data_IF_670046862318
#
_entry.id   IF_670046862318
#
_cell.length_a   1.000
_cell.length_b   1.000
_cell.length_c   1.000
_cell.angle_alpha   90.00
_cell.angle_beta   90.00
_cell.angle_gamma   90.00
#
_symmetry.space_group_name_H-M   'P 1'
#
loop_
_entity.id
_entity.type
_entity.pdbx_description
1 polymer ?
#
# COMPACT_ATOMS: atom_id res chain seq x y z
N UNK A 1 -1.62 5.44 -29.52
CA UNK A 1 -2.04 5.71 -28.36
C UNK A 1 -1.81 4.61 -27.27
N UNK A 2 -1.27 5.08 -26.34
CA UNK A 2 -0.37 3.77 -24.95
C UNK A 2 -1.82 3.91 -24.34
N UNK A 3 -2.22 2.63 -24.07
CA UNK A 3 -3.52 2.00 -23.33
C UNK A 3 -2.66 2.44 -21.74
N UNK A 4 -2.86 3.44 -21.32
CA UNK A 4 -2.59 3.69 -19.95
C UNK A 4 -3.01 2.64 -19.30
N UNK A 5 -2.05 1.81 -18.70
CA UNK A 5 -2.46 0.38 -17.81
C UNK A 5 -2.25 0.38 -16.41
N UNK A 6 -3.73 0.48 -16.06
CA UNK A 6 -3.78 0.38 -14.93
C UNK A 6 -3.02 -0.45 -13.92
N UNK A 7 -2.15 0.32 -12.81
CA UNK A 7 -1.51 -1.07 -11.95
C UNK A 7 -2.29 -1.68 -11.25
N UNK A 8 -1.56 -2.65 -10.77
CA UNK A 8 -2.21 -3.19 -9.75
C UNK A 8 -2.42 -2.38 -8.31
N UNK A 9 -1.41 -1.43 -8.31
CA UNK A 9 -1.67 -0.89 -6.81
C UNK A 9 -2.75 0.30 -7.06
N UNK A 10 -3.23 0.94 -7.94
CA UNK A 10 -4.28 1.53 -8.78
C UNK A 10 -5.42 1.05 -8.42
N UNK A 11 -5.89 -0.05 -8.96
CA UNK A 11 -6.79 -1.36 -8.72
C UNK A 11 -6.94 -1.64 -7.26
N UNK A 12 -6.21 -1.65 -6.65
CA UNK A 12 -6.34 -1.81 -4.98
C UNK A 12 -6.86 -0.32 -4.49
N UNK A 13 -5.95 0.49 -4.34
CA UNK A 13 -6.10 1.65 -3.86
C UNK A 13 -7.72 2.19 -4.16
N UNK A 14 -8.44 2.10 -5.90
CA UNK A 14 -9.80 2.12 -6.00
C UNK A 14 -10.99 1.28 -4.86
N UNK A 15 -9.95 -0.20 -4.94
CA UNK A 15 -11.23 -1.44 -3.81
C UNK A 15 -11.46 -0.44 -2.70
N UNK A 16 -9.95 -0.22 -2.17
CA UNK A 16 -9.63 0.51 -0.45
C UNK A 16 -11.12 1.87 -0.51
N UNK A 17 -10.76 2.70 -1.05
CA UNK A 17 -11.37 4.07 -1.51
C UNK A 17 -12.88 3.68 -1.56
N UNK A 18 -13.31 2.87 -2.05
CA UNK A 18 -14.44 1.76 -2.27
C UNK A 18 -15.41 1.46 -1.14
N UNK A 19 -14.71 0.88 -0.07
CA UNK A 19 -14.76 0.53 1.34
C UNK A 19 -14.85 1.72 2.39
N UNK A 20 -13.89 2.64 2.19
CA UNK A 20 -13.50 3.63 3.02
C UNK A 20 -14.89 4.56 2.48
N UNK A 21 -15.32 4.73 1.43
CA UNK A 21 -17.12 4.97 1.42
C UNK A 21 -18.38 3.83 1.10
N UNK A 22 -17.82 3.49 1.98
CA UNK A 22 -19.05 2.32 2.85
C UNK A 22 -19.70 1.34 2.13
N UNK A 23 -19.22 0.96 0.77
CA UNK A 23 -19.30 0.17 -0.20
C UNK A 23 -20.44 0.53 -1.43
N UNK A 24 -20.97 2.07 -0.87
CA UNK A 24 -21.49 3.02 -2.00
C UNK A 24 -20.90 2.64 -3.45
N UNK A 25 -21.42 2.09 -4.63
CA UNK A 25 -21.31 2.24 -5.72
C UNK A 25 -21.79 4.00 -6.44
N UNK A 26 -20.67 4.82 -6.81
CA UNK A 26 -21.42 5.71 -7.27
C UNK A 26 -22.16 5.37 -8.55
N UNK A 27 -23.24 6.10 -8.95
CA UNK A 27 -24.02 6.13 -9.87
C UNK A 27 -23.40 7.33 -10.83
N UNK A 28 -22.57 6.71 -12.33
CA UNK A 28 -22.54 7.53 -12.87
C UNK A 28 -22.72 8.59 -13.65
N UNK A 29 -24.31 8.48 -13.78
CA UNK A 29 -25.37 9.33 -13.76
C UNK A 29 -25.86 10.34 -13.39
N UNK A 30 -24.98 10.77 -11.90
CA UNK A 30 -25.19 12.38 -11.46
C UNK A 30 -23.91 13.17 -11.27
N UNK A 31 -22.96 12.78 -12.18
CA UNK A 31 -21.90 13.62 -12.54
C UNK A 31 -21.74 15.32 -13.71
N UNK A 32 -23.29 15.36 -13.91
CA UNK A 32 -23.93 16.37 -14.78
C UNK A 32 -24.62 17.46 -13.96
N UNK A 33 -23.40 17.88 -12.76
CA UNK A 33 -23.39 19.40 -12.26
C UNK A 33 -22.31 19.56 -12.16
N UNK A 34 -21.64 20.52 -13.15
CA UNK A 34 -20.40 21.64 -13.23
C UNK A 34 -20.31 21.54 -14.57
N UNK A 35 -20.19 21.93 -15.54
CA UNK A 35 -19.54 22.47 -16.96
C UNK A 35 -19.08 23.48 -16.89
N UNK A 36 -17.57 23.82 -16.45
CA UNK A 36 -16.77 24.20 -16.91
C UNK A 36 -15.63 24.09 -16.52
N UNK A 37 -15.10 23.11 -16.39
CA UNK A 37 -13.81 23.20 -16.33
C UNK A 37 -12.91 21.91 -17.67
N UNK A 38 -11.92 22.79 -18.32
CA UNK A 38 -11.33 22.42 -19.62
C UNK A 38 -10.73 20.71 -19.34
N UNK A 39 -11.34 20.11 -20.82
CA UNK A 39 -10.96 19.03 -21.20
C UNK A 39 -9.43 18.09 -21.04
N UNK A 40 -9.20 17.21 -20.45
CA UNK A 40 -8.66 16.23 -19.99
C UNK A 40 -8.20 15.35 -18.74
N UNK A 41 -8.70 13.76 -18.47
CA UNK A 41 -9.01 13.13 -17.71
C UNK A 41 -9.90 12.59 -16.91
N UNK A 42 -10.68 11.69 -17.73
CA UNK A 42 -11.27 10.68 -16.95
C UNK A 42 -10.65 9.80 -16.00
N UNK A 43 -9.88 9.79 -15.03
CA UNK A 43 -10.33 9.30 -13.76
C UNK A 43 -11.30 9.03 -13.29
N UNK A 44 -12.45 8.32 -13.06
CA UNK A 44 -13.28 8.41 -12.07
C UNK A 44 -12.80 8.25 -10.86
N UNK A 45 -12.76 9.21 -10.04
CA UNK A 45 -12.40 10.01 -8.66
C UNK A 45 -13.28 9.72 -8.22
N UNK A 46 -13.01 8.06 -7.20
CA UNK A 46 -14.35 8.06 -5.93
C UNK A 46 -14.29 9.49 -5.19
N UNK A 47 -15.25 9.70 -4.85
CA UNK A 47 -15.74 11.21 -3.73
C UNK A 47 -15.99 10.66 -2.38
N UNK A 48 -15.64 11.00 -1.57
CA UNK A 48 -16.47 10.91 -0.12
C UNK A 48 -17.52 10.88 -0.12
N UNK A 49 -18.31 10.35 0.36
CA UNK A 49 -20.05 10.65 1.08
C UNK A 49 -19.89 11.59 1.70
N UNK A 50 -20.90 12.44 1.31
CA UNK A 50 -21.12 13.69 2.24
C UNK A 50 -22.33 14.10 2.86
N UNK A 51 -22.23 14.19 4.44
CA UNK A 51 -23.57 14.71 5.32
C UNK A 51 -24.44 15.93 4.50
N UNK A 52 -25.41 16.09 4.87
CA UNK A 52 -26.36 17.50 4.65
C UNK A 52 -25.38 18.80 4.72
N UNK A 53 -24.70 18.94 5.30
CA UNK A 53 -23.87 19.67 5.39
C UNK A 53 -22.68 19.79 4.35
N UNK A 54 -22.68 19.19 3.82
CA UNK A 54 -21.16 18.74 2.60
C UNK A 54 -19.91 18.43 3.13
N UNK A 55 -20.12 17.70 4.50
CA UNK A 55 -18.48 17.19 4.93
C UNK A 55 -18.73 15.50 4.70
N UNK A 56 -17.47 14.82 4.85
CA UNK A 56 -17.83 13.10 4.78
C UNK A 56 -17.82 12.93 6.63
N UNK A 57 -18.63 11.94 6.25
CA UNK A 57 -19.45 11.11 7.09
C UNK A 57 -18.33 10.37 7.72
N UNK A 58 -18.07 11.07 9.21
CA UNK A 58 -16.71 10.77 9.98
C UNK A 58 -17.42 9.03 10.67
N UNK A 59 -16.51 8.16 10.50
CA UNK A 59 -15.98 7.22 10.87
C UNK A 59 -14.46 6.34 11.38
N UNK A 60 -14.50 5.47 12.13
CA UNK A 60 -13.36 5.03 12.81
C UNK A 60 -13.39 3.67 12.16
N UNK A 61 -11.90 3.57 11.64
CA UNK A 61 -11.10 2.29 10.72
C UNK A 61 -10.62 1.79 12.01
N UNK A 62 -11.17 0.11 12.13
CA UNK A 62 -10.64 -1.08 12.61
C UNK A 62 -9.75 -2.15 11.79
N UNK A 63 -8.55 -2.21 12.24
CA UNK A 63 -8.41 -3.26 11.34
C UNK A 63 -7.11 -4.16 12.37
N UNK A 64 -6.97 -5.47 11.40
CA UNK A 64 -5.94 -6.53 12.30
C UNK A 64 -4.46 -6.49 11.58
N UNK A 65 -3.57 -6.76 11.90
CA UNK A 65 -2.05 -6.77 11.06
C UNK A 65 -2.03 -6.40 9.77
N UNK A 66 -2.75 -7.79 9.27
CA UNK A 66 -2.78 -7.91 7.71
C UNK A 66 -3.47 -6.45 7.09
N UNK A 67 -4.68 -5.96 7.67
CA UNK A 67 -5.16 -4.49 7.02
C UNK A 67 -5.11 -3.20 7.54
N UNK A 68 -4.15 -3.48 8.44
CA UNK A 68 -3.05 -2.28 8.95
C UNK A 68 -1.76 -2.52 7.56
N UNK A 69 -1.28 -3.70 7.29
CA UNK A 69 -0.01 -3.51 6.45
C UNK A 69 -0.34 -3.13 5.07
N UNK A 70 -2.16 -4.03 4.97
CA UNK A 70 -2.57 -3.66 3.26
C UNK A 70 -2.82 -1.98 3.58
N UNK A 71 -3.50 -1.37 3.89
CA UNK A 71 -3.81 0.34 4.20
C UNK A 71 -2.69 1.11 4.08
N UNK A 72 -1.33 0.63 5.26
CA UNK A 72 -0.33 1.59 5.50
C UNK A 72 0.65 1.39 3.79
N UNK A 73 0.73 0.47 2.83
CA UNK A 73 1.49 0.41 2.17
C UNK A 73 1.05 1.54 0.66
N UNK A 74 -0.03 1.77 1.12
CA UNK A 74 -0.96 2.26 -0.34
C UNK A 74 -1.63 3.76 -0.03
N UNK A 75 -2.27 3.86 1.23
CA UNK A 75 -3.15 5.08 2.02
C UNK A 75 -1.75 6.07 2.90
N UNK A 76 -1.96 7.46 2.99
CA UNK A 76 -0.98 8.02 3.74
C UNK A 76 -2.79 8.53 5.13
N UNK A 77 -1.64 8.87 6.12
CA UNK A 77 -3.18 9.12 7.85
C UNK A 77 -3.58 10.80 7.25
N UNK A 78 -3.37 11.65 5.63
CA UNK A 78 -4.04 12.34 5.01
C UNK A 78 -4.98 12.14 4.29
N UNK A 79 -4.74 11.12 3.34
CA UNK A 79 -5.41 10.37 2.54
C UNK A 79 -6.78 9.76 3.07
N UNK A 80 -6.40 9.00 4.22
CA UNK A 80 -7.40 8.86 5.21
C UNK A 80 -8.61 9.48 5.71
N UNK A 81 -7.93 10.78 6.14
CA UNK A 81 -8.89 11.59 6.83
C UNK A 81 -9.63 12.18 5.46
N UNK A 82 -9.12 12.92 4.51
CA UNK A 82 -9.72 12.96 3.21
C UNK A 82 -11.11 12.10 2.87
N UNK A 83 -10.95 10.91 3.27
CA UNK A 83 -12.05 9.80 3.48
C UNK A 83 -13.29 9.58 4.32
N UNK A 84 -13.25 10.94 5.38
CA UNK A 84 -13.95 10.87 6.70
C UNK A 84 -13.61 9.71 7.54
N UNK A 85 -12.17 9.45 7.84
CA UNK A 85 -11.30 8.17 9.23
C UNK A 85 -10.97 9.11 9.87
N UNK A 86 -11.66 9.32 10.98
CA UNK A 86 -11.18 10.30 11.99
C UNK A 86 -10.61 9.62 12.95
N UNK A 87 -10.17 8.12 13.53
CA UNK A 87 -9.75 7.56 13.88
C UNK A 87 -9.29 6.37 13.43
N UNK A 88 -7.89 5.36 13.51
CA UNK A 88 -7.82 3.92 13.47
C UNK A 88 -7.21 3.29 14.05
N UNK A 89 -7.60 2.30 14.56
CA UNK A 89 -6.85 1.75 15.69
C UNK A 89 -6.91 -0.06 15.38
N UNK A 90 -6.28 -0.61 15.76
CA UNK A 90 -6.03 -2.28 15.62
C UNK A 90 -6.78 -3.02 16.47
N UNK A 91 -7.68 -4.34 15.95
CA UNK A 91 -8.86 -4.69 16.55
C UNK A 91 -8.28 -5.33 18.09
N UNK A 92 -7.17 -5.50 18.26
CA UNK A 92 -6.71 -6.28 19.53
C UNK A 92 -6.34 -5.24 20.50
N UNK A 93 -6.77 -3.56 20.24
CA UNK A 93 -6.52 -2.94 20.89
C UNK A 93 -7.26 -2.17 22.39
N UNK A 94 -7.05 -1.82 23.35
CA UNK A 94 -8.06 -1.30 24.23
C UNK A 94 -8.73 0.29 23.45
N UNK A 95 -10.09 0.15 23.29
CA UNK A 95 -10.79 0.52 22.89
C UNK A 95 -12.04 1.31 23.26
N UNK A 96 -12.20 2.75 23.29
CA UNK A 96 -13.36 3.29 23.80
C UNK A 96 -14.65 3.99 23.16
N UNK A 97 -15.34 3.46 23.69
CA UNK A 97 -16.59 4.05 22.99
C UNK A 97 -17.06 5.51 22.56
N UNK A 98 -17.46 5.30 21.34
CA UNK A 98 -17.83 6.51 20.74
C UNK A 98 -19.38 6.24 20.21
N UNK A 99 -20.56 6.31 20.52
CA UNK A 99 -21.59 5.95 20.54
C UNK A 99 -22.14 6.59 19.21
N UNK A 100 -23.01 6.53 18.39
CA UNK A 100 -23.23 7.09 16.61
C UNK A 100 -22.58 7.64 16.01
N UNK A 101 -21.09 7.04 16.00
CA UNK A 101 -20.09 6.85 15.39
C UNK A 101 -20.38 5.40 14.48
N UNK A 102 -20.17 5.66 13.35
CA UNK A 102 -19.90 4.57 12.12
C UNK A 102 -18.33 3.62 12.05
N UNK A 103 -18.41 2.50 12.37
CA UNK A 103 -17.65 1.43 12.26
C UNK A 103 -16.78 0.69 11.11
N UNK A 104 -15.89 0.83 10.99
CA UNK A 104 -15.85 0.23 9.55
C UNK A 104 -14.17 -0.90 9.83
N UNK A 105 -14.99 -1.96 10.02
CA UNK A 105 -13.62 -3.17 10.00
C UNK A 105 -12.80 -3.50 8.78
N UNK A 106 -11.56 -3.82 8.40
CA UNK A 106 -11.23 -4.41 8.01
C UNK A 106 -9.92 -5.29 8.27
N UNK A 107 -10.71 -6.59 8.09
CA UNK A 107 -10.07 -7.87 9.26
C UNK A 107 -9.85 -9.13 8.14
N UNK A 108 -9.32 -9.69 8.89
CA UNK A 108 -9.61 -11.61 8.06
C UNK A 108 -10.56 -12.01 9.18
N UNK A 109 -11.10 -12.98 8.23
CA UNK A 109 -12.15 -13.91 9.04
C UNK A 109 -11.36 -14.74 9.69
N UNK A 110 -11.34 -14.44 10.59
CA UNK A 110 -10.70 -15.33 11.88
C UNK A 110 -11.52 -15.56 13.11
N UNK A 111 -11.50 -16.51 13.79
CA UNK A 111 -12.62 -16.71 14.87
C UNK A 111 -12.63 -15.63 16.01
N UNK A 112 -10.84 -15.04 16.85
CA UNK A 112 -10.65 -14.09 16.75
C UNK A 112 -10.86 -12.89 16.79
N UNK A 113 -11.09 -12.29 15.65
CA UNK A 113 -11.42 -11.24 14.82
C UNK A 113 -13.22 -11.24 15.17
N UNK A 114 -13.95 -12.30 14.98
CA UNK A 114 -15.40 -12.26 15.12
C UNK A 114 -15.76 -12.09 16.38
N UNK A 115 -14.75 -13.11 17.34
CA UNK A 115 -15.25 -12.63 18.58
C UNK A 115 -15.16 -11.02 19.18
N UNK A 116 -14.03 -10.79 18.69
CA UNK A 116 -13.35 -9.21 18.78
C UNK A 116 -14.73 -8.09 18.39
N UNK A 117 -15.11 -8.86 17.49
CA UNK A 117 -15.96 -7.55 16.89
C UNK A 117 -17.43 -7.74 17.42
N UNK A 118 -17.82 -9.01 18.05
CA UNK A 118 -19.09 -9.33 18.65
C UNK A 118 -18.82 -8.83 19.88
N UNK A 119 -17.84 -8.71 20.65
CA UNK A 119 -17.49 -7.95 21.81
C UNK A 119 -17.40 -7.02 22.07
N UNK A 120 -17.41 -6.04 20.99
CA UNK A 120 -17.46 -4.48 20.80
C UNK A 120 -18.73 -4.00 20.08
N UNK A 121 -19.60 -4.75 19.41
CA UNK A 121 -21.21 -4.74 19.82
C UNK A 121 -21.90 -4.73 20.93
N UNK A 122 -21.44 -5.97 21.36
CA UNK A 122 -22.15 -5.99 23.11
C UNK A 122 -21.73 -4.59 24.06
N UNK A 123 -20.66 -4.08 24.12
CA UNK A 123 -20.48 -3.00 24.40
C UNK A 123 -20.93 -1.91 24.12
N UNK A 124 -21.25 -1.74 22.85
CA UNK A 124 -21.70 -0.60 22.36
C UNK A 124 -20.78 0.49 21.64
N UNK A 125 -19.85 -0.51 21.34
CA UNK A 125 -18.23 1.26 21.33
C UNK A 125 -19.07 2.02 20.16
N UNK A 126 -19.61 1.44 18.92
CA UNK A 126 -19.54 1.90 17.49
C UNK A 126 -21.19 1.62 17.25
N UNK A 127 -21.85 2.52 16.47
CA UNK A 127 -22.73 1.92 15.59
C UNK A 127 -22.86 3.41 14.73
N UNK A 128 -23.45 2.31 13.00
CA UNK A 128 -23.34 1.23 12.78
C UNK A 128 -22.39 0.57 12.58
N UNK A 129 -21.91 -0.83 12.45
CA UNK A 129 -20.66 -1.38 12.12
C UNK A 129 -20.47 -1.74 10.85
N UNK A 130 -19.91 -1.53 9.79
CA UNK A 130 -19.67 -2.07 8.55
C UNK A 130 -18.27 -3.17 8.31
N UNK A 131 -18.82 -4.17 8.22
CA UNK A 131 -17.50 -5.46 8.89
C UNK A 131 -17.27 -5.79 6.85
N UNK A 132 -15.84 -6.18 6.75
CA UNK A 132 -15.51 -5.94 5.67
C UNK A 132 -14.30 -7.32 6.06
N UNK A 133 -14.55 -8.13 5.48
CA UNK A 133 -13.34 -8.94 5.35
C UNK A 133 -12.37 -9.20 4.14
N UNK A 134 -10.94 -9.32 4.76
CA UNK A 134 -10.10 -9.58 3.44
C UNK A 134 -10.00 -10.49 2.50
N UNK A 135 -10.87 -11.85 2.60
CA UNK A 135 -10.87 -12.95 1.61
C UNK A 135 -12.12 -13.13 2.46
N UNK A 136 -12.41 -14.44 1.76
CA UNK A 136 -14.13 -14.81 1.53
C UNK A 136 -14.27 -15.16 3.01
N UNK A 137 -15.28 -15.63 3.80
CA UNK A 137 -15.42 -15.82 4.99
C UNK A 137 -15.89 -17.42 4.60
N UNK A 138 -15.21 -18.17 4.91
CA UNK A 138 -15.88 -19.88 5.61
C UNK A 138 -17.29 -19.92 5.61
N UNK A 139 -18.37 -20.52 5.52
CA UNK A 139 -19.64 -20.63 5.21
C UNK A 139 -20.37 -21.03 7.21
N UNK A 140 -19.23 -22.17 7.30
CA UNK A 140 -19.36 -22.37 9.06
C UNK A 140 -18.83 -21.26 10.39
N UNK A 141 -17.84 -20.53 9.93
CA UNK A 141 -17.25 -19.24 9.88
C UNK A 141 -18.28 -18.16 10.58
N UNK A 142 -19.07 -18.19 9.25
CA UNK A 142 -19.95 -16.69 8.91
C UNK A 142 -21.38 -17.62 9.68
N UNK A 143 -22.17 -18.63 9.90
CA UNK A 143 -22.62 -19.02 10.18
C UNK A 143 -22.55 -19.17 11.72
N UNK A 144 -21.16 -19.62 12.50
CA UNK A 144 -21.05 -18.90 14.11
C UNK A 144 -20.89 -17.87 14.59
N UNK A 145 -21.09 -16.72 13.31
CA UNK A 145 -20.96 -15.26 13.73
C UNK A 145 -22.24 -14.53 13.67
N UNK A 146 -23.08 -15.36 13.05
CA UNK A 146 -24.25 -15.13 12.93
C UNK A 146 -25.57 -15.41 14.33
N UNK A 147 -25.19 -16.49 14.51
CA UNK A 147 -25.33 -17.08 15.74
C UNK A 147 -25.24 -15.95 17.20
N UNK A 148 -23.56 -15.84 16.99
CA UNK A 148 -23.38 -14.89 18.29
C UNK A 148 -23.67 -14.11 18.44
N UNK A 149 -24.09 -13.08 16.66
CA UNK A 149 -24.45 -11.81 16.94
C UNK A 149 -26.25 -11.65 17.81
N UNK A 150 -27.01 -12.53 17.21
CA UNK A 150 -28.11 -13.14 17.66
C UNK A 150 -28.35 -13.27 18.90
N UNK A 151 -27.54 -13.91 19.77
CA UNK A 151 -27.62 -14.11 20.77
C UNK A 151 -26.82 -13.14 21.97
N UNK A 152 -26.45 -12.61 21.28
CA UNK A 152 -26.00 -11.14 21.90
C UNK A 152 -27.01 -9.93 22.36
N UNK A 153 -27.80 -10.03 20.80
CA UNK A 153 -28.61 -9.29 20.59
C UNK A 153 -28.44 -7.62 20.23
N UNK A 154 -27.03 -8.16 19.04
CA UNK A 154 -25.92 -7.08 18.42
C UNK A 154 -26.25 -6.70 16.85
N UNK A 155 -27.09 -7.82 16.17
CA UNK A 155 -27.36 -7.74 14.67
C UNK A 155 -28.16 -6.94 14.10
N UNK A 156 -29.21 -5.93 14.64
CA UNK A 156 -29.62 -4.51 14.46
C UNK A 156 -28.23 -3.43 14.14
N UNK A 157 -27.03 -4.25 15.00
CA UNK A 157 -26.06 -2.56 15.03
C UNK A 157 -24.66 -2.92 13.74
N UNK A 158 -25.05 -4.03 13.02
CA UNK A 158 -25.01 -4.63 11.22
C UNK A 158 -25.45 -3.88 10.51
N UNK A 159 -24.44 -2.68 9.86
CA UNK A 159 -24.92 -2.34 8.49
C UNK A 159 -25.11 -3.14 7.20
N UNK A 160 -23.62 -3.48 7.32
CA UNK A 160 -23.15 -4.32 6.24
C UNK A 160 -21.94 -5.48 6.17
N UNK A 161 -22.11 -6.68 5.45
CA UNK A 161 -21.06 -7.81 5.91
C UNK A 161 -20.90 -7.67 3.90
N UNK A 162 -19.03 -7.30 3.72
CA UNK A 162 -18.65 -8.07 2.32
C UNK A 162 -17.58 -8.71 2.55
N UNK A 163 -17.08 -9.22 1.79
CA UNK A 163 -16.26 -10.19 1.38
C UNK A 163 -15.14 -9.19 0.07
N UNK A 164 -14.22 -9.03 -0.15
CA UNK A 164 -13.23 -7.82 -0.56
C UNK A 164 -12.13 -8.56 -1.23
N UNK A 165 -11.39 -9.17 -1.20
CA UNK A 165 -10.99 -10.02 -1.38
C UNK A 165 -9.61 -9.01 -1.73
N UNK A 166 -8.64 -8.53 -0.93
CA UNK A 166 -7.79 -7.78 -0.73
C UNK A 166 -6.72 -8.27 0.33
N UNK A 167 -6.80 -9.46 0.83
CA UNK A 167 -5.54 -10.23 1.13
C UNK A 167 -3.95 -10.55 0.44
N UNK A 168 -3.38 -9.11 0.10
CA UNK A 168 -2.23 -8.72 -0.03
C UNK A 168 -1.90 -7.43 -0.62
N UNK A 169 -0.50 -7.34 0.42
CA UNK A 169 0.03 -5.84 -0.06
C UNK A 169 1.00 -5.58 -1.33
N UNK A 170 0.74 -4.40 -1.72
CA UNK A 170 1.36 -3.74 -2.90
C UNK A 170 1.87 -2.89 -2.50
N UNK A 171 3.29 -2.96 -2.59
CA UNK A 171 4.59 -1.86 -2.75
C UNK A 171 4.92 -1.18 -3.58
N UNK A 172 4.86 -1.61 -4.58
CA UNK A 172 5.31 -0.96 -6.29
C UNK A 172 4.47 -1.45 -7.19
N UNK A 173 3.44 -0.34 -8.44
CA UNK A 173 2.73 -0.23 -8.82
C UNK A 173 2.36 -1.46 -8.98
N UNK A 174 3.33 -2.40 -9.48
CA UNK A 174 3.16 -4.09 -9.98
C UNK A 174 3.61 -5.26 -9.04
N UNK A 175 4.07 -5.07 -7.84
CA UNK A 175 5.21 -5.63 -7.24
C UNK A 175 3.70 -5.75 -5.71
N UNK A 176 3.58 -7.18 -5.26
CA UNK A 176 2.49 -7.42 -4.30
C UNK A 176 3.48 -8.90 -3.47
N UNK A 177 2.79 -8.75 -2.24
CA UNK A 177 3.25 -9.69 -1.29
C UNK A 177 1.83 -9.97 -0.95
N UNK A 178 1.79 -11.73 -0.43
CA UNK A 178 0.99 -12.28 0.34
C UNK A 178 0.70 -11.61 1.96
N UNK A 179 1.77 -11.05 2.34
CA UNK A 179 1.68 -10.90 3.98
C UNK A 179 2.70 -12.32 4.72
N UNK A 180 3.02 -13.24 4.13
CA UNK A 180 3.06 -14.37 4.98
C UNK A 180 4.57 -15.15 5.81
N UNK A 181 5.21 -13.41 5.90
CA UNK A 181 6.43 -13.77 6.43
C UNK A 181 6.37 -14.13 7.66
N UNK A 182 5.46 -14.38 8.35
CA UNK A 182 5.52 -15.03 9.97
C UNK A 182 5.12 -16.50 9.53
N UNK A 183 4.94 -17.08 8.43
CA UNK A 183 4.64 -18.63 8.03
C UNK A 183 5.76 -19.72 7.57
N UNK A 184 6.79 -18.45 7.71
CA UNK A 184 8.21 -19.28 7.60
C UNK A 184 7.97 -20.22 5.70
N UNK A 185 7.25 -19.18 4.85
CA UNK A 185 6.50 -20.56 3.70
C UNK A 185 7.31 -21.35 2.64
N UNK A 186 8.69 -20.85 2.53
CA UNK A 186 9.91 -21.13 1.68
C UNK A 186 9.97 -22.77 2.75
N UNK A 187 10.62 -22.45 4.13
CA UNK A 187 10.97 -23.39 4.95
C UNK A 187 9.78 -24.69 5.20
N UNK A 188 8.18 -24.40 5.59
CA UNK A 188 7.60 -24.99 5.55
C UNK A 188 6.84 -25.73 4.41
N UNK A 189 7.03 -25.22 2.89
CA UNK A 189 7.34 -25.85 1.61
C UNK A 189 8.25 -26.90 1.39
N UNK A 190 9.39 -27.01 2.11
CA UNK A 190 10.70 -27.87 1.39
C UNK A 190 10.66 -28.75 2.90
N UNK A 191 10.42 -28.24 3.97
CA UNK A 191 10.68 -28.85 5.79
C UNK A 191 9.87 -30.50 5.73
N UNK A 192 10.42 -31.39 6.00
CA UNK A 192 10.23 -32.80 6.48
C UNK A 192 9.54 -33.15 7.36
N UNK A 193 9.29 -31.54 8.46
CA UNK A 193 9.01 -31.54 9.81
C UNK A 193 7.86 -30.59 9.21
N UNK A 194 7.37 -30.14 8.30
CA UNK A 194 5.95 -29.74 8.23
C UNK A 194 4.97 -30.79 8.07
N UNK A 195 3.84 -30.44 8.89
CA UNK A 195 2.52 -31.76 8.87
C UNK A 195 1.82 -31.25 7.38
N UNK A 196 1.24 -32.60 7.41
CA UNK A 196 0.02 -32.28 6.18
C UNK A 196 -0.91 -30.86 6.35
N UNK A 197 -1.22 -30.95 7.12
CA UNK A 197 -2.67 -30.06 7.53
C UNK A 197 -1.63 -28.62 7.89
N UNK A 198 -0.21 -27.87 8.51
CA UNK A 198 -0.19 -27.54 8.18
C UNK A 198 0.63 -26.86 7.05
N UNK A 199 0.83 -27.81 5.89
CA UNK A 199 1.14 -27.25 4.31
C UNK A 199 0.26 -27.40 3.28
N UNK A 200 -1.00 -27.72 4.09
CA UNK A 200 -2.50 -27.15 3.34
C UNK A 200 -2.85 -25.95 3.69
N UNK A 201 -2.48 -25.47 5.31
CA UNK A 201 -2.84 -24.19 5.02
C UNK A 201 -2.33 -23.17 5.23
N UNK A 202 -1.17 -23.27 4.28
CA UNK A 202 -0.17 -22.73 3.75
C UNK A 202 -0.10 -22.42 2.22
N UNK A 203 -0.80 -23.67 1.86
CA UNK A 203 -1.00 -23.81 0.12
C UNK A 203 -2.51 -23.16 -0.19
N UNK A 204 -3.43 -23.28 0.99
CA UNK A 204 -4.81 -22.52 0.79
C UNK A 204 -4.61 -21.40 1.12
N UNK A 205 -3.93 -20.28 1.76
CA UNK A 205 -3.22 -19.04 1.84
C UNK A 205 -2.63 -18.40 1.07
N UNK A 206 -2.30 -19.14 -0.26
CA UNK A 206 -1.62 -19.00 -0.94
C UNK A 206 -2.73 -18.68 -2.50
N UNK A 207 -3.41 -19.56 -2.34
CA UNK A 207 -3.98 -19.85 -3.12
C UNK A 207 -5.50 -18.91 -3.46
N UNK A 208 -5.57 -18.29 -1.94
CA UNK A 208 -6.63 -17.27 -1.53
C UNK A 208 -6.38 -16.13 -1.65
N UNK A 209 -4.53 -15.78 -1.77
CA UNK A 209 -4.21 -14.34 -2.31
C UNK A 209 -4.26 -13.98 -3.51
N UNK A 210 -3.56 -15.11 -4.14
CA UNK A 210 -3.46 -15.19 -5.56
C UNK A 210 -5.41 -15.61 -6.54
N UNK A 211 -6.26 -15.79 -6.03
CA UNK A 211 -7.47 -15.36 -6.38
C UNK A 211 -7.81 -13.55 -6.13
N UNK A 212 -7.40 -13.47 -4.81
CA UNK A 212 -7.81 -11.90 -4.42
C UNK A 212 -6.97 -10.84 -5.74
N UNK A 213 -5.51 -11.66 -6.07
CA UNK A 213 -4.82 -10.48 -6.79
C UNK A 213 -5.13 -10.68 -8.17
N UNK A 214 -6.08 -11.64 -8.16
CA UNK A 214 -7.00 -12.19 -9.85
C UNK A 214 -8.02 -11.39 -9.83
N UNK A 215 -8.93 -11.61 -8.86
CA UNK A 215 -9.93 -10.72 -8.39
C UNK A 215 -9.93 -9.36 -8.87
N UNK A 216 -8.61 -8.64 -8.40
CA UNK A 216 -8.22 -7.05 -7.85
C UNK A 216 -8.43 -6.49 -10.04
N UNK A 217 -7.35 -7.71 -10.38
CA UNK A 217 -6.64 -7.71 -11.78
C UNK A 217 -8.54 -7.40 -12.51
N UNK A 218 -9.26 -8.10 -12.65
CA UNK A 218 -10.44 -8.24 -13.19
C UNK A 218 -10.44 -9.45 -14.44
N UNK A 219 -9.48 -9.71 -14.49
CA UNK A 219 -9.29 -10.91 -16.20
C UNK A 219 -8.61 -11.94 -15.60
N UNK A 220 -9.11 -13.32 -15.89
CA UNK A 220 -8.87 -14.43 -15.98
C UNK A 220 -7.37 -15.07 -16.50
N UNK A 221 -6.77 -14.95 -15.76
CA UNK A 221 -5.03 -15.86 -16.33
C UNK A 221 -5.25 -16.53 -17.28
N UNK A 222 -4.49 -17.29 -18.07
CA UNK A 222 -3.84 -18.46 -18.22
C UNK A 222 -2.94 -19.37 -17.16
N UNK A 223 -2.69 -20.11 -16.45
CA UNK A 223 -2.23 -20.61 -15.23
C UNK A 223 -0.99 -21.73 -15.93
N UNK A 224 0.36 -20.89 -15.95
CA UNK A 224 1.44 -21.93 -16.25
C UNK A 224 2.83 -22.21 -14.89
N UNK A 225 2.69 -23.48 -14.58
CA UNK A 225 3.90 -23.89 -13.32
C UNK A 225 4.80 -24.90 -13.93
N UNK A 226 6.22 -24.77 -13.23
CA UNK A 226 6.51 -25.94 -12.83
C UNK A 226 5.81 -27.57 -12.80
N UNK A 227 6.20 -28.69 -13.18
CA UNK A 227 5.52 -29.98 -12.60
C UNK A 227 6.37 -30.55 -11.05
N UNK A 228 5.53 -31.07 -10.27
CA UNK A 228 6.79 -31.85 -9.25
C UNK A 228 7.05 -31.56 -7.75
N UNK A 229 6.39 -30.23 -7.72
CA UNK A 229 6.25 -29.09 -6.53
C UNK A 229 5.48 -28.44 -6.15
N UNK A 230 5.38 -27.61 -5.51
CA UNK A 230 4.21 -26.71 -4.86
C UNK A 230 3.49 -25.95 -5.57
N UNK A 231 4.35 -24.95 -6.69
CA UNK A 231 3.60 -24.29 -7.82
C UNK A 231 2.65 -25.15 -8.64
N UNK A 232 2.78 -26.55 -8.78
CA UNK A 232 1.86 -27.78 -9.15
C UNK A 232 0.59 -27.79 -8.61
N UNK A 233 0.72 -28.16 -7.30
CA UNK A 233 -0.32 -27.89 -6.22
C UNK A 233 -1.22 -26.70 -6.41
N UNK A 234 -0.55 -25.52 -5.69
CA UNK A 234 -1.40 -24.03 -5.74
C UNK A 234 -1.74 -23.85 -6.86
N UNK A 235 -1.56 -23.92 -8.39
CA UNK A 235 -1.74 -24.07 -10.11
C UNK A 235 -3.45 -24.65 -9.72
N UNK A 236 -2.95 -25.81 -9.99
CA UNK A 236 -3.99 -26.95 -9.73
C UNK A 236 -5.31 -26.36 -8.60
N UNK A 237 -5.46 -26.10 -7.62
CA UNK A 237 -6.22 -25.73 -6.77
C UNK A 237 -6.84 -23.93 -6.70
N UNK A 238 -5.97 -23.31 -7.60
CA UNK A 238 -5.98 -21.95 -7.99
C UNK A 238 -7.22 -22.22 -9.63
N UNK A 239 -6.51 -22.61 -10.63
CA UNK A 239 -7.67 -23.25 -11.59
C UNK A 239 -8.73 -23.63 -10.95
N UNK A 240 -9.18 -24.41 -10.31
CA UNK A 240 -10.25 -25.47 -9.35
C UNK A 240 -11.19 -24.11 -8.66
N UNK A 241 -10.69 -22.95 -8.25
CA UNK A 241 -11.48 -21.96 -7.44
C UNK A 241 -11.58 -20.76 -8.25
N UNK A 242 -10.93 -20.56 -9.46
CA UNK A 242 -11.73 -19.97 -10.16
C UNK A 242 -12.56 -20.39 -10.99
N UNK A 243 -12.48 -21.67 -11.30
CA UNK A 243 -13.29 -22.68 -12.07
C UNK A 243 -15.22 -22.30 -11.48
N UNK A 244 -14.91 -22.83 -10.30
CA UNK A 244 -16.14 -22.62 -9.46
C UNK A 244 -16.57 -21.52 -9.01
N UNK A 245 -15.78 -20.18 -8.93
CA UNK A 245 -16.28 -19.48 -8.90
C UNK A 245 -17.45 -19.13 -10.25
N UNK A 246 -16.58 -18.96 -11.56
CA UNK A 246 -17.07 -18.30 -12.63
C UNK A 246 -18.44 -19.26 -12.84
N UNK A 247 -18.68 -20.80 -12.20
CA UNK A 247 -19.67 -21.54 -12.40
C UNK A 247 -20.85 -21.20 -11.49
N UNK A 248 -20.15 -21.20 -10.28
CA UNK A 248 -21.07 -21.50 -9.20
C UNK A 248 -21.34 -19.78 -8.29
N UNK A 249 -20.78 -18.55 -8.74
CA UNK A 249 -21.35 -17.22 -8.12
C UNK A 249 -22.27 -17.08 -8.97
N UNK A 250 -23.79 -16.34 -8.72
CA UNK A 250 -24.94 -15.59 -9.09
C UNK A 250 -24.00 -14.21 -9.41
N UNK A 251 -22.93 -13.73 -8.68
CA UNK A 251 -22.27 -12.61 -8.86
C UNK A 251 -20.74 -12.94 -9.46
N UNK A 252 -20.40 -12.88 -10.74
CA UNK A 252 -19.29 -13.27 -11.27
C UNK A 252 -18.68 -12.12 -11.39
N UNK A 253 -17.63 -11.92 -10.10
CA UNK A 253 -16.81 -11.24 -10.05
C UNK A 253 -15.38 -10.45 -11.34
N UNK A 254 -15.95 -11.14 -12.33
CA UNK A 254 -14.96 -10.97 -13.70
C UNK A 254 -15.71 -10.11 -14.62
N UNK A 255 -17.40 -9.85 -14.43
CA UNK A 255 -18.17 -9.32 -15.21
C UNK A 255 -18.10 -7.79 -14.99
N UNK A 256 -17.87 -7.25 -13.73
CA UNK A 256 -18.00 -5.94 -13.58
C UNK A 256 -16.86 -4.98 -14.04
N UNK A 257 -15.78 -5.63 -15.00
CA UNK A 257 -15.13 -4.68 -15.42
C UNK A 257 -15.40 -4.85 -17.08
N UNK A 258 -15.10 -3.22 -17.38
CA UNK A 258 -16.34 -2.88 -18.97
C UNK A 258 -15.80 -4.04 -20.20
N UNK A 259 -15.44 -5.20 -19.74
CA UNK A 259 -14.92 -6.38 -20.57
C UNK A 259 -16.49 -6.91 -21.10
N UNK A 260 -17.70 -6.37 -21.20
CA UNK A 260 -18.77 -6.79 -21.95
C UNK A 260 -18.09 -6.93 -23.49
N UNK A 261 -18.47 -8.28 -23.84
CA UNK A 261 -17.92 -7.83 -25.38
C UNK A 261 -19.08 -7.28 -26.02
N UNK A 262 -18.43 -6.30 -26.32
CA UNK A 262 -19.64 -5.12 -27.22
C UNK A 262 -19.57 -5.96 -28.36
N UNK A 263 -20.95 -6.37 -28.77
CA UNK A 263 -21.15 -7.02 -30.40
C UNK A 263 -20.12 -6.25 -31.20
N UNK A 264 -19.29 -5.08 -31.24
CA UNK A 264 -18.48 -4.65 -32.40
C UNK A 264 -17.08 -4.94 -32.30
N UNK A 265 -16.52 -6.09 -33.06
CA UNK A 265 -15.38 -5.99 -33.88
C UNK A 265 -14.22 -5.42 -33.15
N UNK A 266 -13.61 -5.16 -31.70
CA UNK A 266 -12.65 -4.63 -31.70
C UNK A 266 -11.76 -5.56 -31.07
N UNK A 267 -10.56 -5.82 -31.70
CA UNK A 267 -9.22 -6.27 -30.75
C UNK A 267 -9.45 -7.56 -29.72
N UNK A 268 -9.05 -8.66 -29.97
CA UNK A 268 -9.34 -10.02 -29.09
C UNK A 268 -8.13 -9.53 -27.99
N UNK A 269 -8.47 -9.12 -26.60
CA UNK A 269 -7.76 -8.51 -25.65
C UNK A 269 -6.90 -9.95 -25.52
N UNK A 270 -5.91 -10.49 -25.67
CA UNK A 270 -5.09 -12.15 -25.22
C UNK A 270 -5.12 -12.11 -23.71
N UNK A 271 -5.67 -13.20 -23.75
CA UNK A 271 -5.42 -13.48 -21.94
C UNK A 271 -4.50 -13.52 -21.00
N UNK A 272 -4.14 -12.55 -20.01
CA UNK A 272 -2.80 -12.72 -19.41
C UNK A 272 -2.62 -14.01 -19.06
N UNK A 273 -1.04 -14.35 -18.69
CA UNK A 273 -0.24 -15.44 -18.32
C UNK A 273 -0.39 -15.10 -16.75
N UNK A 274 -0.43 -16.27 -16.19
CA UNK A 274 0.34 -16.14 -14.65
C UNK A 274 1.17 -17.25 -14.49
N UNK A 275 2.44 -17.31 -14.09
CA UNK A 275 3.27 -17.82 -14.14
C UNK A 275 3.56 -17.99 -12.61
N UNK A 276 3.45 -19.30 -12.10
CA UNK A 276 3.74 -19.58 -10.64
C UNK A 276 4.68 -20.88 -10.40
N UNK A 277 6.07 -20.07 -10.10
CA UNK A 277 7.23 -20.84 -9.80
C UNK A 277 7.61 -21.12 -8.27
N UNK A 278 8.50 -22.26 -8.61
CA UNK A 278 8.54 -22.41 -7.13
C UNK A 278 10.14 -21.54 -6.86
N UNK A 279 10.71 -21.18 -5.61
CA UNK A 279 11.83 -20.46 -5.42
C UNK A 279 13.19 -21.31 -5.93
N UNK A 280 12.94 -22.24 -5.88
CA UNK A 280 14.07 -23.53 -6.31
C UNK A 280 14.87 -23.71 -7.59
N UNK A 281 14.16 -22.34 -8.29
CA UNK A 281 14.90 -22.31 -10.02
C UNK A 281 15.65 -21.50 -10.03
N UNK A 282 16.01 -20.71 -8.88
CA UNK A 282 17.09 -19.75 -8.99
C UNK A 282 16.95 -19.12 -7.24
N UNK A 283 18.37 -19.69 -6.76
CA UNK A 283 18.42 -19.33 -5.51
C UNK A 283 19.14 -17.78 -5.18
N UNK A 284 20.13 -17.87 -6.49
CA UNK A 284 20.73 -16.74 -6.21
C UNK A 284 20.59 -15.27 -5.83
N UNK A 285 19.34 -14.61 -6.20
CA UNK A 285 18.89 -13.26 -6.35
C UNK A 285 18.60 -13.07 -4.89
N UNK A 286 18.28 -14.11 -4.00
CA UNK A 286 17.87 -14.18 -2.99
C UNK A 286 19.31 -13.70 -1.35
N UNK A 287 20.31 -13.90 -2.24
CA UNK A 287 21.43 -13.97 -1.27
C UNK A 287 22.70 -12.64 -2.23
N UNK A 288 22.42 -12.25 -3.23
CA UNK A 288 23.55 -11.37 -4.14
C UNK A 288 23.11 -9.78 -3.39
N UNK A 289 23.86 -9.22 -3.18
CA UNK A 289 23.94 -7.56 -2.95
C UNK A 289 23.91 -7.12 -4.33
N UNK A 290 22.97 -6.05 -4.46
CA UNK A 290 23.10 -5.57 -5.98
C UNK A 290 23.10 -4.10 -5.69
N UNK A 291 23.85 -3.23 -6.54
CA UNK A 291 24.21 -1.80 -6.69
C UNK A 291 22.81 -0.92 -6.85
N UNK A 292 22.11 -1.18 -7.10
CA UNK A 292 20.84 -0.63 -7.55
C UNK A 292 20.46 -0.03 -6.29
N UNK A 293 19.50 1.40 -6.64
CA UNK A 293 19.59 2.23 -5.07
C UNK A 293 18.24 1.58 -4.27
N UNK A 294 17.22 0.88 -5.04
CA UNK A 294 15.99 0.48 -4.71
C UNK A 294 17.05 -1.46 -3.25
N UNK A 295 17.34 -1.64 -4.44
CA UNK A 295 17.62 -3.11 -4.04
C UNK A 295 18.72 -2.81 -2.67
N UNK A 296 19.39 -1.45 -2.51
CA UNK A 296 20.25 -1.23 -1.49
C UNK A 296 19.80 -0.40 -0.19
N UNK A 297 18.85 0.21 -0.50
CA UNK A 297 18.04 0.91 0.45
C UNK A 297 17.21 -0.58 1.30
N UNK A 298 16.48 -1.16 0.45
CA UNK A 298 16.11 -2.45 0.97
C UNK A 298 16.64 -3.47 1.59
N UNK A 299 17.96 -3.81 1.54
CA UNK A 299 18.75 -4.73 1.59
C UNK A 299 19.48 -4.30 3.20
N UNK A 300 20.21 -2.71 3.50
CA UNK A 300 20.76 -1.97 4.18
C UNK A 300 19.87 -1.29 5.44
N UNK A 301 18.60 -1.00 4.52
CA UNK A 301 17.99 -0.34 6.39
C UNK A 301 16.60 -0.85 6.31
N UNK A 302 16.81 -2.33 5.97
CA UNK A 302 15.48 -2.79 7.03
C UNK A 302 14.03 -2.85 6.59
N UNK A 303 13.40 -1.84 4.56
CA UNK A 303 12.85 -1.29 4.14
C UNK A 303 11.46 -2.37 4.44
N UNK A 304 10.75 -1.75 5.34
CA UNK A 304 9.31 -2.51 5.25
C UNK A 304 8.42 -1.79 5.05
N UNK A 305 7.38 -2.43 4.15
CA UNK A 305 6.07 -1.65 3.71
C UNK A 305 6.40 0.04 3.41
N UNK A 306 7.69 -0.25 2.46
CA UNK A 306 8.21 1.35 1.88
C UNK A 306 8.73 2.19 3.18
N UNK A 307 8.75 1.94 4.30
CA UNK A 307 9.25 2.55 5.07
C UNK A 307 10.77 2.48 5.24
N UNK A 308 11.32 2.87 5.64
CA UNK A 308 13.15 2.93 6.45
C UNK A 308 13.16 3.69 7.64
N UNK A 309 14.13 2.99 8.01
CA UNK A 309 14.71 4.12 9.56
C UNK A 309 16.07 3.87 9.70
N UNK A 310 16.47 5.60 9.64
CA UNK A 310 17.47 5.81 9.33
C UNK A 310 18.03 6.45 11.07
N UNK A 311 19.23 5.81 11.68
CA UNK A 311 19.55 6.13 12.82
C UNK A 311 20.62 7.08 12.56
N UNK A 312 20.72 8.42 13.26
CA UNK A 312 21.76 9.36 13.35
C UNK A 312 22.39 10.08 14.50
N UNK A 313 23.25 10.13 14.77
CA UNK A 313 23.99 10.41 16.23
C UNK A 313 23.33 11.97 16.30
N UNK A 314 22.69 11.66 17.93
CA UNK A 314 22.41 13.11 18.24
C UNK A 314 23.73 14.46 18.30
N UNK A 315 24.64 13.91 18.40
CA UNK A 315 25.46 14.93 18.37
C UNK A 315 26.54 14.27 16.94
N UNK A 316 27.62 14.75 16.44
CA UNK A 316 28.19 13.86 15.63
C UNK A 316 29.37 14.35 16.42
N UNK A 317 30.05 14.83 17.59
CA UNK A 317 31.08 15.10 17.61
C UNK A 317 31.11 13.97 19.17
N UNK A 318 30.06 13.73 19.93
CA UNK A 318 29.46 12.92 21.04
C UNK A 318 28.79 12.03 20.64
N UNK A 319 29.18 10.64 20.08
CA UNK A 319 28.52 9.63 19.83
C UNK A 319 27.92 8.87 21.31
N UNK A 320 28.92 9.37 22.44
CA UNK A 320 27.97 8.99 23.51
C UNK A 320 26.61 9.49 23.80
N UNK A 321 25.99 10.54 23.28
CA UNK A 321 24.65 11.11 23.44
C UNK A 321 23.52 10.17 23.15
N UNK A 322 23.94 9.13 22.50
CA UNK A 322 22.75 8.13 21.58
C UNK A 322 22.38 8.72 20.59
N UNK A 323 21.68 8.15 19.87
CA UNK A 323 21.27 8.55 18.14
C UNK A 323 19.77 8.61 18.51
N UNK A 324 19.35 9.62 16.85
CA UNK A 324 18.01 10.00 16.75
C UNK A 324 17.80 8.86 15.82
N UNK A 325 16.39 8.69 16.11
CA UNK A 325 15.48 7.75 14.88
C UNK A 325 14.79 8.80 13.55
N UNK A 326 15.22 8.80 12.62
CA UNK A 326 14.29 9.45 11.75
C UNK A 326 13.40 8.66 10.91
N UNK A 327 12.14 8.75 10.41
CA UNK A 327 11.46 7.82 9.55
C UNK A 327 11.21 8.08 8.16
N UNK A 328 11.53 7.71 7.45
CA UNK A 328 10.87 8.30 6.21
C UNK A 328 10.01 6.97 5.03
N UNK A 329 9.09 7.56 4.34
CA UNK A 329 8.02 6.70 3.98
C UNK A 329 8.61 6.74 2.20
N UNK A 330 8.58 5.89 1.69
CA UNK A 330 9.66 5.58 0.24
C UNK A 330 8.22 5.63 -1.12
N UNK A 331 7.17 6.63 -1.05
CA UNK A 331 6.21 6.33 -1.92
C UNK A 331 6.43 6.84 -2.76
N UNK A 332 5.27 5.99 -3.59
CA UNK A 332 5.24 6.01 -5.74
C UNK A 332 4.79 7.50 -5.98
N UNK A 333 4.63 8.23 -4.91
CA UNK A 333 4.39 9.80 -5.33
C UNK A 333 5.69 10.40 -5.25
N UNK A 334 7.13 9.93 -4.74
CA UNK A 334 8.22 11.00 -4.39
C UNK A 334 8.64 10.86 -5.60
N UNK A 335 8.62 11.63 -6.65
CA UNK A 335 9.26 11.89 -7.91
C UNK A 335 11.03 11.66 -7.73
N UNK A 336 11.65 11.67 -6.87
CA UNK A 336 12.81 11.68 -7.12
C UNK A 336 13.12 9.20 -6.70
N UNK A 337 12.46 9.32 -5.70
CA UNK A 337 12.25 7.70 -5.85
C UNK A 337 11.72 6.85 -7.34
N UNK A 338 10.74 7.69 -7.61
CA UNK A 338 9.91 6.87 -8.97
C UNK A 338 11.35 7.46 -9.93
N UNK A 339 11.80 8.12 -10.48
CA UNK A 339 12.56 8.36 -10.99
C UNK A 339 14.21 7.52 -10.62
N UNK A 340 14.77 7.21 -9.81
CA UNK A 340 15.95 6.45 -9.09
C UNK A 340 15.96 5.14 -8.56
N UNK A 341 15.09 4.67 -8.13
CA UNK A 341 14.86 3.67 -7.50
C UNK A 341 15.72 2.29 -8.46
N UNK A 342 15.48 2.52 -9.52
CA UNK A 342 16.12 1.23 -10.71
C UNK A 342 17.25 1.41 -10.54
N UNK A 343 18.05 2.78 -10.76
CA UNK A 343 19.34 3.49 -11.10
C UNK A 343 20.55 2.69 -10.07
N UNK A 344 21.48 2.68 -10.68
CA UNK A 344 22.54 2.38 -10.10
C UNK A 344 23.06 3.44 -9.29
N UNK A 345 23.42 3.17 -7.70
CA UNK A 345 23.61 3.71 -6.98
C UNK A 345 24.54 5.24 -7.09
N UNK A 346 25.98 4.64 -7.64
CA UNK A 346 26.64 5.96 -8.13
C UNK A 346 25.86 7.41 -9.35
N UNK A 347 25.00 6.41 -10.13
CA UNK A 347 24.32 7.26 -10.75
C UNK A 347 23.25 8.25 -9.65
N UNK A 348 22.91 7.25 -8.95
CA UNK A 348 21.54 8.05 -8.23
C UNK A 348 22.46 9.42 -7.30
N UNK A 349 23.59 9.13 -6.78
CA UNK A 349 24.18 10.38 -5.93
C UNK A 349 24.36 11.36 -7.11
N UNK A 350 24.94 11.59 -8.09
CA UNK A 350 25.27 12.06 -9.11
C UNK A 350 23.69 13.38 -9.47
N UNK A 351 22.65 12.58 -9.18
CA UNK A 351 20.88 12.60 -9.75
C UNK A 351 20.56 13.31 -8.25
N UNK A 352 20.93 13.42 -7.39
CA UNK A 352 21.23 13.97 -6.37
C UNK A 352 21.70 15.09 -5.82
N UNK A 353 22.71 15.36 -6.35
CA UNK A 353 23.56 16.59 -6.52
C UNK A 353 23.05 17.51 -7.38
N UNK A 354 22.28 17.00 -8.76
CA UNK A 354 21.59 17.97 -9.25
C UNK A 354 20.35 18.31 -8.99
N UNK A 355 19.60 17.52 -8.86
CA UNK A 355 18.17 17.93 -7.86
C UNK A 355 18.67 19.03 -6.87
N UNK A 356 19.65 18.50 -5.67
CA UNK A 356 19.91 19.85 -4.76
C UNK A 356 20.45 21.23 -5.05
N UNK A 357 20.98 21.11 -6.52
CA UNK A 357 21.41 22.35 -7.20
C UNK A 357 20.25 22.86 -7.55
N UNK A 358 19.26 22.16 -8.30
CA UNK A 358 17.72 22.85 -9.01
C UNK A 358 17.04 23.61 -7.93
N UNK A 359 17.17 22.57 -6.96
CA UNK A 359 16.12 23.42 -5.50
C UNK A 359 17.13 24.86 -5.03
N UNK A 360 18.03 24.85 -5.04
CA UNK A 360 18.93 26.12 -4.87
C UNK A 360 18.78 26.90 -5.19
N UNK A 361 18.94 26.54 -7.13
CA UNK A 361 18.00 27.97 -7.82
C UNK A 361 16.42 28.12 -7.80
N UNK A 362 16.21 27.57 -7.70
CA UNK A 362 14.61 27.42 -7.22
C UNK A 362 14.29 28.41 -6.24
N UNK A 363 14.84 28.05 -5.44
CA UNK A 363 14.85 28.73 -3.70
C UNK A 363 14.96 29.94 -3.72
N UNK A 364 15.99 30.31 -4.47
CA UNK A 364 16.74 31.20 -4.97
C UNK A 364 15.72 32.77 -5.73
N UNK A 365 15.22 31.87 -7.12
CA UNK A 365 14.41 32.81 -7.75
C UNK A 365 13.07 33.01 -7.11
N UNK A 366 12.49 32.17 -6.27
CA UNK A 366 11.53 32.65 -5.32
C UNK A 366 11.87 33.43 -4.35
N UNK A 367 12.92 33.56 -3.75
CA UNK A 367 13.48 34.56 -2.53
C UNK A 367 13.86 35.84 -3.39
N UNK A 368 14.15 36.04 -4.54
CA UNK A 368 14.10 37.19 -5.70
C UNK A 368 12.82 37.66 -5.66
N UNK A 369 12.34 36.98 -6.26
CA UNK A 369 10.28 37.29 -6.53
C UNK A 369 9.42 37.94 -5.33
N UNK A 370 9.75 37.61 -3.95
CA UNK A 370 9.11 37.53 -2.72
C UNK A 370 9.98 38.44 -1.93
N UNK A 371 11.28 39.18 -2.44
CA UNK A 371 11.97 39.88 -2.01
C UNK A 371 12.18 39.51 0.06
N UNK A 372 12.43 38.25 0.34
CA UNK A 372 12.80 37.76 1.42
C UNK A 372 14.48 37.53 1.51
N UNK A 373 14.69 37.40 2.36
CA UNK A 373 16.22 36.81 2.77
C UNK A 373 16.76 35.71 2.62
N UNK A 374 15.65 35.01 2.93
CA UNK A 374 15.94 33.48 3.17
C UNK A 374 14.26 32.99 3.31
N UNK A 375 14.09 31.61 3.08
CA UNK A 375 12.92 30.70 2.78
C UNK A 375 12.79 30.19 4.18
N UNK A 376 13.40 30.63 5.12
CA UNK A 376 13.01 30.50 6.46
C UNK A 376 12.18 31.66 7.44
N UNK A 377 12.72 32.55 6.25
CA UNK A 377 12.13 34.06 6.79
C UNK A 377 10.66 34.25 6.51
N UNK A 378 10.01 33.37 4.88
CA UNK A 378 9.08 33.49 4.35
C UNK A 378 8.01 32.44 5.36
N UNK A 379 8.43 31.54 6.07
CA UNK A 379 7.81 31.08 6.81
C UNK A 379 7.41 31.92 8.06
N UNK A 380 7.78 32.59 8.86
CA UNK A 380 7.36 33.15 9.82
C UNK A 380 6.70 34.56 9.92
N UNK A 381 7.13 35.28 8.61
CA UNK A 381 6.24 36.19 8.39
C UNK A 381 4.71 36.46 7.74
N UNK A 382 4.23 36.26 8.60
CA UNK A 382 1.90 36.02 8.30
C UNK A 382 2.12 37.91 7.70
N UNK A 383 3.00 38.29 7.47
CA UNK A 383 2.27 39.93 7.38
C UNK A 383 2.68 40.26 5.52
N UNK A 384 3.49 39.54 5.05
CA UNK A 384 3.55 40.05 3.66
C UNK A 384 2.19 39.98 2.74
N UNK A 385 2.17 40.93 1.60
CA UNK A 385 1.22 41.29 0.94
C UNK A 385 0.23 40.05 0.00
N UNK A 386 -0.85 39.67 0.58
CA UNK A 386 -1.79 39.17 -0.31
C UNK A 386 -1.51 37.96 -1.56
N UNK A 387 -0.83 38.72 -2.43
CA UNK A 387 -0.37 38.07 -3.27
C UNK A 387 1.11 37.03 -3.30
N UNK A 388 1.82 37.35 -2.66
CA UNK A 388 2.77 36.74 -2.08
C UNK A 388 2.22 35.63 -1.20
N UNK A 389 1.77 35.62 -0.29
CA UNK A 389 1.00 35.02 0.41
C UNK A 389 0.37 33.68 -0.28
N UNK A 390 -0.54 34.14 -1.47
CA UNK A 390 -0.97 33.01 -2.65
C UNK A 390 0.16 32.12 -2.49
N UNK A 391 1.28 33.16 -3.24
CA UNK A 391 2.32 32.32 -4.24
C UNK A 391 3.33 31.20 -3.37
N UNK A 392 3.54 31.88 -1.27
CA UNK A 392 3.97 30.85 -1.10
C UNK A 392 3.43 29.87 -0.65
N UNK A 393 1.90 30.30 -0.35
CA UNK A 393 1.35 29.18 0.56
C UNK A 393 1.01 27.72 -0.57
N UNK A 394 1.08 28.41 -1.69
CA UNK A 394 0.80 27.26 -3.13
C UNK A 394 2.24 26.30 -3.59
N UNK A 395 3.15 27.08 -3.08
CA UNK A 395 4.70 26.52 -3.51
C UNK A 395 5.26 26.01 -2.45
N UNK A 396 4.96 26.66 -1.10
CA UNK A 396 5.76 25.78 -0.24
C UNK A 396 5.74 24.84 0.40
N UNK A 397 4.66 23.91 0.63
CA UNK A 397 4.11 22.57 0.32
C UNK A 397 4.74 21.44 -0.35
N UNK A 398 5.01 21.90 -1.20
CA UNK A 398 5.70 21.25 -2.88
C UNK A 398 6.98 21.16 -2.46
N UNK A 399 7.99 22.62 -2.30
CA UNK A 399 9.06 22.34 -1.85
C UNK A 399 9.34 21.87 -0.32
N UNK A 400 8.68 21.65 0.75
CA UNK A 400 8.52 21.24 2.08
C UNK A 400 9.10 19.83 1.88
N UNK A 401 8.79 19.20 0.52
CA UNK A 401 8.53 17.45 0.73
C UNK A 401 9.76 17.16 -0.20
N UNK A 402 10.29 17.87 -1.25
CA UNK A 402 11.48 18.22 -1.95
C UNK A 402 12.81 17.92 -1.23
N UNK A 403 13.19 18.72 -0.32
CA UNK A 403 14.32 18.23 0.96
C UNK A 403 14.33 17.08 1.97
N UNK A 404 13.05 16.61 2.38
CA UNK A 404 13.56 14.90 2.85
C UNK A 404 13.78 14.18 1.76
N UNK A 405 14.22 14.46 0.65
CA UNK A 405 14.60 13.13 -0.04
C UNK A 405 15.89 12.79 -0.10
N UNK A 406 16.65 14.11 -0.12
CA UNK A 406 18.18 14.84 -0.52
C UNK A 406 19.18 14.70 1.22
N UNK A 407 18.58 14.15 2.45
CA UNK A 407 18.93 13.88 3.22
C UNK A 407 19.78 12.78 3.79
N UNK A 408 19.59 12.04 3.08
CA UNK A 408 20.24 10.61 3.25
C UNK A 408 21.43 10.08 3.16
N UNK A 409 22.93 11.21 2.66
CA UNK A 409 23.91 10.64 3.21
C UNK A 409 24.99 11.40 4.09
N UNK A 410 25.55 10.95 4.79
CA UNK A 410 26.78 12.07 5.54
C UNK A 410 27.86 12.70 5.06
N UNK A 411 27.73 13.95 5.27
CA UNK A 411 28.97 14.20 4.62
C UNK A 411 30.24 13.57 4.38
N UNK A 412 30.88 14.05 2.96
CA UNK A 412 31.74 13.04 2.42
C UNK A 412 33.19 14.07 3.20
N UNK A 413 33.69 13.05 4.02
CA UNK A 413 35.27 13.76 4.90
C UNK A 413 36.47 13.20 3.66
N UNK A 414 36.86 14.57 3.41
CA UNK A 414 37.44 15.09 2.55
C UNK A 414 38.76 14.12 3.36
N UNK A 415 38.93 13.15 3.20
CA UNK A 415 40.37 12.33 3.46
C UNK A 415 41.44 11.86 2.45
N UNK A 416 42.46 13.37 2.15
CA UNK A 416 43.22 13.45 1.55
C UNK A 416 44.53 12.80 2.14
N UNK A 417 44.55 11.37 1.82
CA UNK A 417 46.11 10.47 2.82
C UNK A 417 46.69 10.01 1.10
N UNK A 418 48.01 10.69 1.27
CA UNK A 418 49.06 10.33 0.46
C UNK A 418 49.14 8.89 -0.26
N UNK A 419 49.34 8.88 -1.11
CA UNK A 419 49.90 7.60 -1.88
C UNK A 419 51.49 7.60 -2.03
N UNK A 420 52.42 7.29 -0.47
CA UNK A 420 53.66 6.81 -0.67
C UNK A 420 53.68 5.09 -1.03
N UNK A 421 53.96 5.28 -2.12
CA UNK A 421 54.41 3.63 -2.85
C UNK A 421 55.60 2.81 -1.56
N UNK A 422 54.91 1.84 -1.33
CA UNK A 422 56.70 0.31 -1.50
C UNK A 422 56.36 -0.19 -1.84
N UNK A 423 57.78 -0.75 -2.46
CA UNK A 423 58.50 -1.26 -3.35
C UNK A 423 57.94 -3.00 -3.47
N UNK A 424 58.04 -3.34 -4.62
CA UNK A 424 57.79 -5.22 -4.74
C UNK A 424 59.21 -5.60 -3.98
N UNK A 425 58.61 -6.60 -3.45
CA UNK A 425 60.11 -7.48 -2.48
C UNK A 425 59.65 -9.30 -2.77
N UNK A 426 60.34 -9.59 -4.11
CA UNK A 426 59.97 -11.45 -4.66
C UNK A 426 60.95 -11.61 -3.35
N UNK A 427 61.33 -12.76 -2.64
CA UNK A 427 61.94 -14.00 -1.83
C UNK A 427 60.53 -15.39 -1.95
N UNK A 428 61.61 -16.24 -2.93
CA UNK A 428 61.52 -17.89 -2.70
C UNK A 428 60.24 -18.47 -1.99
#
# INVERSE_FOLDING_TARGET
>A
MATTHQSLRERQIRSIEKILNLNHAQDPANTHADQNASSHEITSTSVPILDEDGNPIWKILVFDDLGRDIISSVLRVSDLRTWGVTMHMHIASARNPIPDVPVLYLVEPSSANLKAITTDLTRGLYSPAYINFLSSIPRPLLEDFASQTAEAGTSENIAQVFDQYLNFIVSEPDLFSLGMRKDHTYWALNSAKTTDQQLENIIERIVSGLFSVVVTMGVIPIIRCPKGAAAEMISAKLDRKLRDHILNSKDNLFSSSGNRPSTSTSTTSSRPVLLILDRNVDLIPMLSHSWTYQSLVHDVLNMKLNRITVESPIDEENPAKGTTKRSYDLTANDFFWTKNAGLPFPQVAEDIDAELMRYKDDAAEITKKTGASSLEDLQNDTSASAQHLKAAITLLPELREQPAAGQLLPARGDDHEDVQGADAGAAE
#
